data_IF_577352846628
#
_entry.id   IF_577352846628
#
_cell.length_a   1.000
_cell.length_b   1.000
_cell.length_c   1.000
_cell.angle_alpha   90.00
_cell.angle_beta   90.00
_cell.angle_gamma   90.00
#
_symmetry.space_group_name_H-M   'P 1'
#
loop_
_entity.id
_entity.type
_entity.pdbx_description
1 polymer ?
#
# COMPACT_ATOMS: atom_id res chain seq x y z
N UNK A 1 27.66 -7.50 -10.88
CA UNK A 1 27.08 -6.23 -11.96
C UNK A 1 25.29 -6.26 -11.20
N UNK A 2 24.82 -6.39 -9.81
CA UNK A 2 23.18 -6.27 -10.11
C UNK A 2 23.10 -4.66 -9.14
N UNK A 3 23.92 -4.06 -8.62
CA UNK A 3 23.42 -2.94 -7.95
C UNK A 3 23.27 -1.40 -8.45
N UNK A 4 23.61 -1.30 -9.75
CA UNK A 4 23.38 -0.29 -10.41
C UNK A 4 21.47 -0.46 -10.97
N UNK A 5 21.45 -1.85 -11.59
CA UNK A 5 19.85 -2.12 -12.20
C UNK A 5 19.03 -1.92 -11.27
N UNK A 6 19.23 -2.28 -10.19
CA UNK A 6 18.43 -2.44 -8.89
C UNK A 6 17.91 -1.42 -8.30
N UNK A 7 19.28 -0.02 -8.42
CA UNK A 7 19.12 1.08 -8.28
C UNK A 7 17.64 1.91 -9.11
N UNK A 8 17.98 1.42 -10.17
CA UNK A 8 16.80 2.11 -11.03
C UNK A 8 15.51 1.67 -11.19
N UNK A 9 15.54 0.15 -10.75
CA UNK A 9 14.06 -0.45 -10.65
C UNK A 9 13.63 0.72 -9.10
N UNK A 10 14.16 0.37 -8.35
CA UNK A 10 13.56 1.18 -7.11
C UNK A 10 13.54 2.65 -7.24
N UNK A 11 14.35 3.73 -7.99
CA UNK A 11 13.62 4.53 -8.17
C UNK A 11 12.87 4.79 -8.66
N UNK A 12 12.09 3.74 -9.89
CA UNK A 12 10.73 3.55 -10.73
C UNK A 12 9.82 3.07 -9.82
N UNK A 13 10.06 2.68 -9.02
CA UNK A 13 9.07 1.92 -8.02
C UNK A 13 8.78 3.71 -7.27
N UNK A 14 9.63 4.24 -6.98
CA UNK A 14 9.44 5.22 -5.86
C UNK A 14 8.77 6.40 -6.67
N UNK A 15 9.19 6.13 -7.85
CA UNK A 15 7.94 7.51 -8.70
C UNK A 15 6.25 7.11 -8.75
N UNK A 16 6.37 5.65 -9.22
CA UNK A 16 5.43 5.19 -9.48
C UNK A 16 4.30 5.67 -8.38
N UNK A 17 5.12 4.80 -6.82
CA UNK A 17 4.37 5.17 -5.60
C UNK A 17 3.76 6.68 -5.56
N UNK A 18 5.34 7.63 -5.80
CA UNK A 18 4.92 9.24 -5.21
C UNK A 18 3.54 9.11 -6.44
N UNK A 19 3.47 9.16 -7.72
CA UNK A 19 2.29 9.21 -8.43
C UNK A 19 1.28 8.66 -8.13
N UNK A 20 1.18 7.18 -7.65
CA UNK A 20 0.01 6.51 -7.06
C UNK A 20 -0.34 7.72 -5.60
N UNK A 21 0.29 7.77 -4.94
CA UNK A 21 -0.60 8.13 -3.73
C UNK A 21 -0.76 10.00 -4.21
N UNK A 22 -0.33 10.64 -4.81
CA UNK A 22 -0.64 12.12 -5.00
C UNK A 22 -1.84 11.84 -5.96
N UNK A 23 -2.12 11.32 -6.74
CA UNK A 23 -2.97 11.01 -7.76
C UNK A 23 -4.35 10.85 -7.07
N UNK A 24 -4.29 9.59 -5.99
CA UNK A 24 -5.38 9.10 -5.41
C UNK A 24 -5.97 9.77 -4.45
N UNK A 25 -5.07 10.90 -3.52
CA UNK A 25 -5.38 12.16 -2.60
C UNK A 25 -6.04 12.63 -3.66
N UNK A 26 -5.74 13.29 -4.66
CA UNK A 26 -6.83 14.42 -5.42
C UNK A 26 -7.65 13.81 -6.03
N UNK A 27 -7.31 12.44 -6.46
CA UNK A 27 -9.16 12.00 -7.16
C UNK A 27 -10.00 11.97 -5.63
N UNK A 28 -9.81 11.54 -4.60
CA UNK A 28 -10.86 11.58 -3.46
C UNK A 28 -11.39 12.73 -3.30
N UNK A 29 -10.13 13.76 -3.00
CA UNK A 29 -10.29 15.41 -2.40
C UNK A 29 -11.38 16.00 -3.86
N UNK A 30 -11.45 15.82 -5.17
CA UNK A 30 -12.38 15.81 -6.04
C UNK A 30 -13.70 15.57 -6.19
N UNK A 31 -13.72 13.74 -5.34
CA UNK A 31 -15.37 13.49 -5.15
C UNK A 31 -15.36 13.86 -4.03
N UNK A 32 -14.99 14.43 -3.26
CA UNK A 32 -15.42 15.09 -1.52
C UNK A 32 -16.30 16.31 -2.32
N UNK A 33 -15.19 17.43 -3.11
CA UNK A 33 -15.90 18.91 -3.45
C UNK A 33 -16.84 18.22 -4.52
N UNK A 34 -17.05 17.29 -5.26
CA UNK A 34 -18.14 17.19 -5.94
C UNK A 34 -19.53 16.65 -5.59
N UNK A 35 -19.27 15.98 -4.49
CA UNK A 35 -20.16 15.34 -3.64
C UNK A 35 -20.95 16.78 -2.78
N UNK A 36 -19.60 17.68 -2.24
CA UNK A 36 -20.47 18.89 -1.22
C UNK A 36 -21.60 19.68 -2.33
N UNK A 37 -20.73 19.97 -3.64
CA UNK A 37 -21.08 21.19 -4.91
C UNK A 37 -22.53 20.54 -4.98
N UNK A 38 -23.19 19.28 -5.45
CA UNK A 38 -23.51 18.81 -6.69
C UNK A 38 -25.53 18.61 -5.83
N UNK A 39 -24.78 17.81 -4.38
CA UNK A 39 -25.99 16.86 -3.38
C UNK A 39 -26.30 15.42 -4.29
N UNK A 40 -25.87 15.42 -4.75
CA UNK A 40 -26.81 14.11 -5.72
C UNK A 40 -25.10 13.64 -6.50
N UNK A 41 -25.54 11.95 -6.49
CA UNK A 41 -24.57 11.85 -7.53
C UNK A 41 -24.00 12.20 -8.71
N UNK A 42 -22.79 12.20 -8.56
CA UNK A 42 -22.17 12.79 -10.10
C UNK A 42 -22.21 10.81 -10.87
N UNK A 43 -22.56 10.84 -12.15
CA UNK A 43 -23.14 9.60 -12.58
C UNK A 43 -21.74 9.38 -13.43
N UNK A 44 -20.77 10.38 -13.40
CA UNK A 44 -19.15 10.60 -13.92
C UNK A 44 -18.22 10.53 -13.38
N UNK A 45 -18.44 9.69 -12.20
CA UNK A 45 -17.48 8.47 -12.32
C UNK A 45 -16.71 7.67 -12.77
N UNK A 46 -15.78 7.96 -13.99
CA UNK A 46 -15.48 6.50 -14.67
C UNK A 46 -14.78 5.58 -13.86
N UNK A 47 -15.39 4.28 -13.70
CA UNK A 47 -14.89 3.78 -12.98
C UNK A 47 -13.80 2.83 -13.01
N UNK A 48 -12.90 2.95 -12.59
CA UNK A 48 -11.22 2.10 -12.32
C UNK A 48 -9.99 3.47 -12.63
N UNK A 49 -11.35 4.59 -11.72
CA UNK A 49 -10.36 5.82 -11.35
C UNK A 49 -8.93 5.57 -9.93
N UNK A 50 -9.38 4.83 -9.53
CA UNK A 50 -8.54 3.92 -8.01
C UNK A 50 -7.87 2.98 -8.16
N UNK A 51 -7.61 2.68 -9.56
CA UNK A 51 -7.43 0.91 -9.71
C UNK A 51 -5.98 1.03 -9.08
N UNK A 52 -5.20 2.00 -10.02
CA UNK A 52 -3.79 1.69 -9.46
C UNK A 52 -3.56 2.08 -8.16
N UNK A 53 -4.85 2.53 -7.47
CA UNK A 53 -4.48 2.46 -6.06
C UNK A 53 -4.64 1.41 -4.85
N UNK A 54 -5.75 0.64 -5.53
CA UNK A 54 -5.53 -0.72 -5.22
C UNK A 54 -4.64 -1.60 -5.24
N UNK A 55 -4.11 -2.09 -6.96
CA UNK A 55 -2.88 -2.19 -6.89
C UNK A 55 -1.44 -2.11 -5.85
N UNK A 56 -1.87 -0.90 -5.64
CA UNK A 56 -0.41 -0.35 -4.85
C UNK A 56 -0.71 -0.76 -3.50
N UNK A 57 -1.78 -1.36 -3.01
CA UNK A 57 -2.03 -1.28 -1.49
C UNK A 57 -1.66 -2.84 -1.50
N UNK A 58 -2.54 -3.44 -2.76
CA UNK A 58 -2.24 -4.93 -3.00
C UNK A 58 -0.64 -5.19 -2.52
N UNK A 59 0.76 -4.56 -3.45
CA UNK A 59 1.71 -4.36 -2.96
C UNK A 59 2.05 -4.16 -1.55
N UNK A 60 1.50 -3.49 -0.97
CA UNK A 60 1.69 -3.09 0.33
C UNK A 60 1.35 -3.64 1.28
N UNK A 61 0.54 -5.15 1.09
CA UNK A 61 -0.41 -6.16 1.80
C UNK A 61 0.65 -7.41 1.67
N UNK A 62 0.94 -7.19 0.15
CA UNK A 62 2.08 -8.58 0.26
C UNK A 62 3.36 -8.21 0.74
N UNK A 63 3.70 -6.93 0.45
CA UNK A 63 5.33 -6.24 1.44
C UNK A 63 4.86 -6.76 2.94
N UNK A 64 3.42 -6.35 3.68
CA UNK A 64 3.43 -7.15 5.09
C UNK A 64 3.20 -8.32 5.39
N UNK A 65 2.89 -9.23 4.37
CA UNK A 65 3.15 -10.44 4.61
C UNK A 65 4.39 -11.02 4.34
N UNK A 66 5.43 -10.62 3.65
CA UNK A 66 6.73 -10.92 3.27
C UNK A 66 7.77 -10.54 4.24
N UNK A 67 6.90 -9.31 5.43
CA UNK A 67 7.99 -8.41 6.25
C UNK A 67 7.64 -9.57 7.52
N UNK A 68 6.30 -10.55 7.11
CA UNK A 68 6.27 -11.46 8.84
C UNK A 68 6.83 -12.98 8.67
N UNK A 69 7.01 -12.54 7.20
CA UNK A 69 8.02 -13.94 6.61
C UNK A 69 9.23 -14.20 7.30
N UNK A 70 9.93 -13.06 7.21
CA UNK A 70 11.31 -12.32 7.29
C UNK A 70 11.74 -12.16 9.10
N UNK A 71 10.58 -12.81 9.78
CA UNK A 71 11.05 -13.19 11.06
C UNK A 71 12.50 -14.32 10.99
N UNK A 72 13.27 -13.68 12.31
CA UNK A 72 14.65 -13.87 12.25
C UNK A 72 15.18 -15.69 13.05
N UNK A 73 14.02 -16.27 12.58
CA UNK A 73 13.89 -18.20 13.01
C UNK A 73 14.00 -19.23 12.64
N UNK A 74 14.24 -18.69 11.20
CA UNK A 74 14.92 -20.02 10.08
C UNK A 74 16.18 -20.31 10.45
N UNK A 75 16.46 -21.18 11.48
CA UNK A 75 18.18 -21.89 11.22
C UNK A 75 18.44 -22.55 10.32
N UNK A 76 19.50 -22.58 9.68
CA UNK A 76 19.73 -23.49 8.73
C UNK A 76 19.39 -24.98 8.90
N UNK A 77 19.43 -25.27 10.20
CA UNK A 77 18.79 -26.45 10.67
C UNK A 77 17.54 -27.10 10.45
N UNK A 78 16.59 -25.94 10.67
CA UNK A 78 15.18 -25.94 10.35
C UNK A 78 15.03 -26.23 8.79
N UNK A 79 16.06 -25.24 7.79
CA UNK A 79 15.91 -24.87 6.61
C UNK A 79 16.17 -26.64 6.11
N UNK A 80 17.45 -27.12 6.72
CA UNK A 80 17.55 -28.74 5.99
C UNK A 80 16.54 -29.70 6.54
N UNK A 81 16.35 -29.43 7.91
CA UNK A 81 14.81 -30.49 8.28
C UNK A 81 13.41 -30.45 7.23
N UNK A 82 13.41 -28.97 7.01
CA UNK A 82 12.54 -28.88 5.94
C UNK A 82 12.65 -29.44 4.45
N UNK A 83 13.69 -28.99 4.22
CA UNK A 83 14.46 -29.67 2.92
C UNK A 83 14.52 -31.58 3.04
N UNK A 84 14.91 -31.82 4.12
CA UNK A 84 14.73 -33.06 4.18
C UNK A 84 13.62 -33.99 4.67
N UNK A 85 12.76 -33.08 4.84
CA UNK A 85 10.76 -33.71 4.52
C UNK A 85 10.70 -33.33 3.34
N UNK A 86 11.14 -32.42 2.51
CA UNK A 86 10.50 -32.25 0.92
C UNK A 86 11.00 -33.40 0.50
N UNK A 87 12.35 -33.66 0.66
CA UNK A 87 13.21 -34.61 -0.32
C UNK A 87 12.13 -36.41 -0.11
N UNK A 88 10.99 -36.01 -0.18
CA UNK A 88 10.50 -36.96 -1.17
C UNK A 88 10.98 -36.77 -2.37
N UNK A 89 10.88 -38.19 -3.71
CA UNK A 89 11.29 -38.16 -4.98
C UNK A 89 9.85 -37.35 -5.53
N UNK A 90 10.41 -36.40 -6.07
CA UNK A 90 9.50 -35.09 -6.71
C UNK A 90 8.74 -35.83 -8.06
N UNK A 91 9.49 -37.27 -8.44
CA UNK A 91 8.94 -37.42 -9.78
C UNK A 91 7.29 -37.51 -9.98
N UNK A 92 6.71 -38.14 -8.79
CA UNK A 92 5.22 -38.35 -8.68
C UNK A 92 4.62 -36.46 -9.05
N UNK A 93 4.96 -35.56 -9.27
CA UNK A 93 4.60 -34.01 -9.39
C UNK A 93 4.72 -34.08 -11.48
N UNK A 94 5.99 -34.72 -11.44
CA UNK A 94 6.03 -34.55 -12.88
C UNK A 94 4.91 -35.31 -13.50
N UNK A 95 4.51 -36.85 -13.30
CA UNK A 95 3.91 -37.94 -13.48
C UNK A 95 2.02 -37.47 -13.45
N UNK A 96 1.57 -35.66 -12.42
CA UNK A 96 0.70 -35.47 -12.87
C UNK A 96 0.47 -34.28 -13.87
N UNK A 97 1.81 -34.22 -14.55
CA UNK A 97 1.97 -33.20 -14.96
C UNK A 97 1.65 -31.29 -14.67
N UNK A 98 1.62 -31.28 -13.46
CA UNK A 98 1.77 -30.44 -12.73
C UNK A 98 3.10 -29.65 -12.75
N UNK A 99 3.40 -28.99 -13.93
CA UNK A 99 4.78 -27.90 -14.02
C UNK A 99 4.66 -27.05 -13.16
N UNK A 100 5.66 -27.02 -12.27
CA UNK A 100 6.50 -26.20 -11.38
C UNK A 100 7.12 -25.22 -12.33
N UNK A 101 6.92 -24.47 -12.88
CA UNK A 101 7.48 -23.55 -13.28
C UNK A 101 9.10 -23.35 -12.66
N UNK A 102 10.23 -23.37 -13.36
CA UNK A 102 11.76 -23.37 -13.23
C UNK A 102 11.99 -22.17 -12.29
N UNK A 103 12.62 -22.58 -11.27
CA UNK A 103 12.79 -21.70 -10.10
C UNK A 103 14.28 -20.65 -10.29
N UNK A 104 14.09 -20.56 -11.53
CA UNK A 104 15.41 -19.19 -11.93
C UNK A 104 15.13 -18.11 -11.80
N UNK A 105 13.82 -17.55 -11.34
CA UNK A 105 13.69 -16.33 -10.68
C UNK A 105 13.47 -16.04 -9.27
N UNK A 106 14.34 -15.76 -8.57
CA UNK A 106 14.10 -15.21 -7.44
C UNK A 106 13.36 -13.83 -7.40
N UNK A 107 12.25 -13.78 -7.45
CA UNK A 107 11.66 -12.30 -7.45
C UNK A 107 11.97 -11.31 -6.30
N UNK A 108 13.03 -10.44 -7.19
CA UNK A 108 13.37 -9.37 -6.42
C UNK A 108 12.02 -8.62 -5.54
N UNK A 109 12.75 -8.96 -3.88
CA UNK A 109 11.44 -8.77 -3.60
C UNK A 109 11.30 -7.12 -2.73
N UNK A 110 11.99 -6.03 -4.05
CA UNK A 110 12.33 -5.14 -3.04
C UNK A 110 11.29 -4.15 -3.22
N UNK A 111 10.20 -4.02 -4.21
CA UNK A 111 9.73 -2.68 -4.12
C UNK A 111 8.43 -3.35 -3.27
N UNK A 112 7.86 -4.29 -2.80
CA UNK A 112 6.61 -4.60 -1.91
C UNK A 112 7.33 -4.71 -0.47
N UNK A 113 8.10 -4.39 -0.10
CA UNK A 113 9.21 -4.25 1.19
C UNK A 113 8.87 -2.72 1.72
N UNK A 114 9.27 -1.64 0.48
CA UNK A 114 9.41 -0.12 0.14
C UNK A 114 7.96 0.07 0.41
N UNK A 115 7.19 -0.20 -0.20
CA UNK A 115 6.17 0.08 -0.55
C UNK A 115 4.69 0.10 1.22
N UNK A 116 5.64 -1.07 1.57
CA UNK A 116 4.86 -1.33 2.87
C UNK A 116 5.57 -0.85 4.24
N UNK A 117 6.91 -0.43 4.20
CA UNK A 117 8.05 0.67 4.94
C UNK A 117 7.12 2.01 4.70
N UNK A 118 7.00 2.29 3.16
CA UNK A 118 6.35 4.00 3.52
C UNK A 118 5.00 3.76 4.13
N UNK A 119 4.14 2.85 3.58
CA UNK A 119 2.68 2.64 4.82
C UNK A 119 2.84 2.79 5.75
N UNK A 120 4.08 2.09 6.40
CA UNK A 120 4.05 2.10 8.25
C UNK A 120 3.94 3.71 8.29
N UNK A 121 5.08 4.35 7.60
CA UNK A 121 5.71 5.51 8.10
C UNK A 121 4.78 6.56 8.23
N UNK A 122 4.21 6.48 6.96
CA UNK A 122 2.36 7.47 7.05
C UNK A 122 1.48 7.07 8.39
N UNK A 123 1.17 5.70 8.51
CA UNK A 123 0.55 5.87 8.89
C UNK A 123 0.84 5.98 10.74
N UNK A 124 2.08 6.24 11.06
CA UNK A 124 2.88 6.68 12.13
C UNK A 124 2.81 8.39 12.42
N UNK A 125 3.03 9.07 10.83
CA UNK A 125 3.17 10.22 10.85
C UNK A 125 1.59 10.66 10.70
N UNK A 126 0.52 10.47 10.65
CA UNK A 126 -0.68 10.57 10.17
C UNK A 126 -0.74 11.79 11.30
N UNK A 127 -0.90 11.16 12.68
CA UNK A 127 -1.96 11.62 13.70
C UNK A 127 -0.84 13.05 14.29
N UNK A 128 -0.06 13.17 13.34
CA UNK A 128 1.53 14.07 14.03
C UNK A 128 1.50 15.69 12.42
N UNK A 129 0.71 15.21 11.55
CA UNK A 129 0.46 15.86 10.52
C UNK A 129 0.07 17.13 10.51
N UNK A 130 0.51 18.37 10.13
CA UNK A 130 0.99 19.57 10.63
C UNK A 130 -0.70 20.03 9.83
N UNK A 131 -1.23 21.08 10.38
CA UNK A 131 -2.26 21.38 10.40
C UNK A 131 -2.62 22.12 8.43
N UNK A 132 -1.71 22.57 8.10
CA UNK A 132 -1.46 23.33 6.47
C UNK A 132 -1.68 22.02 5.51
N UNK A 133 -1.38 21.06 6.28
CA UNK A 133 -1.12 19.45 5.49
C UNK A 133 -2.33 18.77 5.35
N UNK A 134 -3.35 19.22 6.30
CA UNK A 134 -4.95 18.60 6.31
C UNK A 134 -5.56 18.97 5.71
N UNK A 135 -6.29 18.38 4.55
CA UNK A 135 -7.22 19.01 3.86
C UNK A 135 -8.33 18.72 3.72
N UNK A 136 -8.84 17.14 4.20
CA UNK A 136 -9.69 16.60 4.55
C UNK A 136 -11.24 17.70 5.67
N UNK A 137 -12.59 18.03 4.74
CA UNK A 137 -13.29 18.42 5.64
C UNK A 137 -13.71 18.24 6.81
N UNK A 138 -13.16 19.29 7.65
CA UNK A 138 -13.55 18.96 9.19
C UNK A 138 -13.49 20.23 10.28
N UNK A 139 -14.29 20.09 11.13
CA UNK A 139 -13.59 21.22 11.88
C UNK A 139 -12.81 21.84 12.83
N UNK A 140 -12.15 20.76 13.04
CA UNK A 140 -10.78 21.07 13.60
C UNK A 140 -9.57 20.31 12.73
N UNK A 141 -8.32 20.93 11.91
CA UNK A 141 -7.83 20.20 10.16
C UNK A 141 -6.40 19.37 11.13
N UNK A 142 -7.15 18.44 12.15
CA UNK A 142 -6.13 17.47 12.67
C UNK A 142 -6.41 16.10 12.27
N UNK A 143 -5.50 15.12 12.76
CA UNK A 143 -5.78 13.59 12.59
C UNK A 143 -5.31 13.15 13.86
N UNK A 144 -5.55 13.96 15.13
CA UNK A 144 -4.57 13.01 16.19
C UNK A 144 -5.50 12.09 16.58
N UNK A 145 -7.17 11.80 16.55
CA UNK A 145 -7.86 11.04 17.04
C UNK A 145 -7.58 9.68 16.00
N UNK A 146 -7.19 9.18 14.91
CA UNK A 146 -6.56 8.37 14.80
C UNK A 146 -5.51 8.01 15.44
N UNK A 147 -5.72 6.12 15.87
CA UNK A 147 -4.66 5.80 16.01
C UNK A 147 -3.75 5.43 15.63
N UNK A 148 -2.69 5.27 15.56
CA UNK A 148 -1.68 3.96 15.30
C UNK A 148 -1.60 2.85 15.56
N UNK A 149 -1.71 2.11 14.39
CA UNK A 149 -1.66 0.69 14.32
C UNK A 149 -0.37 0.13 15.31
N UNK A 150 -0.25 -0.58 16.24
CA UNK A 150 0.86 -1.11 16.69
C UNK A 150 1.28 -2.35 16.83
N UNK A 151 -0.12 -3.40 16.40
CA UNK A 151 0.08 -4.65 16.49
C UNK A 151 0.21 -5.16 15.13
N UNK A 152 0.64 -6.01 14.76
CA UNK A 152 0.19 -6.99 12.93
C UNK A 152 -0.75 -6.96 12.58
N UNK A 153 -1.45 -7.67 13.85
CA UNK A 153 -3.29 -7.87 13.39
C UNK A 153 -3.95 -6.76 13.50
N UNK A 154 -3.60 -5.15 14.15
CA UNK A 154 -4.10 -4.04 13.33
C UNK A 154 -3.65 -3.22 12.06
N UNK A 155 -2.42 -3.46 11.97
CA UNK A 155 -2.21 -3.42 11.13
C UNK A 155 -2.47 -3.83 9.52
N UNK A 156 -2.95 -5.39 9.52
CA UNK A 156 -3.50 -5.93 8.44
C UNK A 156 -4.75 -5.05 8.37
N UNK A 157 -5.44 -5.02 9.67
CA UNK A 157 -6.93 -4.86 9.45
C UNK A 157 -6.75 -3.25 8.84
N UNK A 158 -5.72 -2.22 8.90
CA UNK A 158 -5.76 -1.11 8.59
C UNK A 158 -5.23 -1.21 7.05
N UNK A 159 -4.71 -1.99 6.66
CA UNK A 159 -4.80 -1.76 5.19
C UNK A 159 -5.93 -2.69 4.46
N UNK A 160 -6.33 -3.58 4.96
CA UNK A 160 -7.79 -3.75 4.28
C UNK A 160 -8.91 -3.08 4.07
N UNK A 161 -8.54 -2.39 5.32
CA UNK A 161 -9.83 -0.95 5.27
C UNK A 161 -9.37 -0.11 4.61
N UNK A 162 -8.36 0.49 3.98
CA UNK A 162 -7.72 1.10 3.11
C UNK A 162 -8.57 0.35 1.71
N UNK A 163 -7.81 -0.66 1.20
CA UNK A 163 -8.20 -0.93 0.00
C UNK A 163 -9.93 -1.09 -0.18
N UNK A 164 -10.44 -1.74 1.11
CA UNK A 164 -11.62 -1.91 1.40
C UNK A 164 -12.61 -0.43 0.73
N UNK A 165 -12.22 0.91 1.66
CA UNK A 165 -12.86 2.10 1.21
C UNK A 165 -12.65 2.48 -0.42
N UNK A 166 -11.25 2.35 -0.96
CA UNK A 166 -11.10 2.41 -1.96
C UNK A 166 -11.64 1.82 -3.09
N UNK A 167 -12.09 0.77 -3.15
CA UNK A 167 -13.16 -0.48 -3.67
C UNK A 167 -14.02 0.58 -3.62
N UNK A 168 -14.76 0.85 -2.11
CA UNK A 168 -16.11 1.20 -2.52
C UNK A 168 -16.71 2.64 -2.78
N UNK A 169 -15.01 3.50 -2.59
CA UNK A 169 -15.37 4.75 -3.51
C UNK A 169 -15.59 4.67 -5.02
N UNK A 170 -15.16 3.79 -5.98
CA UNK A 170 -15.40 3.21 -7.50
C UNK A 170 -17.03 3.09 -7.53
N UNK A 171 -17.83 2.35 -5.93
CA UNK A 171 -19.32 1.73 -6.86
C UNK A 171 -20.17 2.46 -6.08
N UNK A 172 -19.69 3.26 -4.74
CA UNK A 172 -20.87 3.89 -4.13
C UNK A 172 -20.73 5.47 -4.10
N UNK A 173 -21.29 6.01 -4.05
CA UNK A 173 -21.41 7.66 -3.19
C UNK A 173 -20.74 7.74 -1.93
N UNK A 174 -19.71 8.43 -1.57
CA UNK A 174 -18.94 9.02 -0.51
C UNK A 174 -20.15 9.14 1.00
N UNK A 175 -21.52 8.79 0.46
CA UNK A 175 -22.36 9.33 1.92
C UNK A 175 -22.78 8.06 2.10
N UNK A 176 -22.56 6.84 1.60
CA UNK A 176 -23.23 5.76 1.57
C UNK A 176 -21.93 4.69 2.27
N UNK A 177 -20.98 5.40 2.55
CA UNK A 177 -19.50 4.81 2.85
C UNK A 177 -19.20 5.33 4.50
N UNK A 178 -19.14 4.41 5.28
CA UNK A 178 -18.52 4.90 6.88
C UNK A 178 -17.61 5.72 7.04
N UNK A 179 -18.02 7.47 7.28
CA UNK A 179 -17.50 8.72 7.70
C UNK A 179 -15.90 8.24 8.10
N UNK A 180 -16.20 7.31 9.51
CA UNK A 180 -14.77 7.51 9.89
C UNK A 180 -13.69 6.35 9.21
N UNK A 181 -14.44 5.55 8.27
CA UNK A 181 -13.22 4.74 7.68
C UNK A 181 -13.10 5.12 6.24
N UNK A 182 -14.09 6.17 5.67
CA UNK A 182 -13.40 6.79 4.45
C UNK A 182 -12.41 8.16 5.04
N UNK A 183 -12.28 8.75 5.79
CA UNK A 183 -11.67 9.95 6.64
C UNK A 183 -10.22 9.58 7.03
N UNK A 184 -10.18 8.42 7.33
CA UNK A 184 -8.89 7.28 7.76
C UNK A 184 -8.33 7.10 6.17
N UNK A 185 -8.86 6.42 5.39
CA UNK A 185 -8.47 6.54 3.96
C UNK A 185 -8.11 7.87 3.06
N UNK A 186 -8.65 9.03 3.75
CA UNK A 186 -8.35 9.85 3.21
C UNK A 186 -7.07 10.31 3.72
N UNK A 187 -6.77 10.02 4.85
CA UNK A 187 -5.83 10.95 5.85
C UNK A 187 -4.54 9.97 5.57
N UNK A 188 -4.38 8.81 5.53
CA UNK A 188 -3.73 7.78 5.00
C UNK A 188 -2.74 8.71 3.76
N UNK A 189 -3.83 8.56 2.23
CA UNK A 189 -3.18 9.24 0.93
C UNK A 189 -2.60 10.62 1.45
N UNK A 190 -3.12 11.26 2.21
CA UNK A 190 -2.57 12.67 2.49
C UNK A 190 -0.98 12.81 3.24
N UNK A 191 -1.01 11.84 4.44
CA UNK A 191 0.35 11.80 4.87
C UNK A 191 1.09 11.30 4.07
N UNK A 192 0.55 10.31 3.17
CA UNK A 192 1.71 9.96 2.31
C UNK A 192 2.23 10.31 1.35
N UNK A 193 1.13 11.41 0.83
CA UNK A 193 1.22 12.27 -0.07
C UNK A 193 2.17 13.41 0.64
N UNK A 194 2.49 13.87 1.30
CA UNK A 194 3.00 15.00 2.81
C UNK A 194 4.16 14.21 2.82
N UNK A 195 4.72 12.95 2.88
CA UNK A 195 5.87 12.89 3.07
C UNK A 195 6.77 12.43 1.47
N UNK A 196 6.10 12.06 0.84
CA UNK A 196 5.92 11.95 -0.73
C UNK A 196 6.91 13.67 -1.10
N UNK A 197 6.03 14.69 -0.71
CA UNK A 197 6.21 15.81 -1.24
C UNK A 197 7.10 16.85 -0.69
N UNK A 198 7.74 16.53 0.67
CA UNK A 198 9.03 16.48 1.77
C UNK A 198 9.83 15.94 1.85
N UNK A 199 9.76 14.89 1.69
CA UNK A 199 10.66 14.02 1.89
C UNK A 199 11.58 13.06 0.75
N UNK A 200 10.45 12.28 0.03
CA UNK A 200 10.78 11.54 -1.14
C UNK A 200 11.06 12.44 -2.58
N UNK A 201 10.56 13.57 -3.28
CA UNK A 201 11.15 14.58 -4.48
C UNK A 201 12.03 15.19 -4.18
N UNK A 202 12.35 15.75 -3.37
CA UNK A 202 13.86 16.30 -3.44
C UNK A 202 14.53 15.24 -3.50
N UNK A 203 14.60 14.25 -2.89
CA UNK A 203 15.78 13.10 -3.00
C UNK A 203 15.96 12.70 -4.54
N UNK A 204 14.56 12.27 -4.92
CA UNK A 204 14.30 11.54 -6.34
C UNK A 204 14.84 12.77 -7.33
N UNK A 205 14.91 14.09 -7.42
CA UNK A 205 15.64 15.77 -8.53
C UNK A 205 16.73 15.33 -7.85
N UNK A 206 17.55 15.44 -6.87
CA UNK A 206 18.73 15.49 -6.68
C UNK A 206 20.08 14.11 -7.00
N UNK A 207 19.39 12.89 -7.51
CA UNK A 207 20.07 11.78 -8.15
C UNK A 207 19.90 11.76 -9.40
#
# INVERSE_FOLDING_TARGET
MSGIEDLKATRKALRDMSRVVTFTRKTLAKMIREEERLGMVSADSQPGQLFEALEHLGEVREGFILSQRTAPQTALADIRELVRHILIDWQWVHDLNLILSPGDQLDTLNHQLVFYNHALVALAVLPRLPAEAVTFPQRRPSYHDVSVPVLPGELLARIEELEQIIYQTEVKSIRDIDYGSFRRTYAFFEASSWLVKHHLKPMLDEL
#
